data_IF_130845521845
#
_entry.id   IF_130845521845
#
_cell.length_a   1.000
_cell.length_b   1.000
_cell.length_c   1.000
_cell.angle_alpha   90.00
_cell.angle_beta   90.00
_cell.angle_gamma   90.00
#
_symmetry.space_group_name_H-M   'P 1'
#
loop_
_entity.id
_entity.type
_entity.pdbx_description
1 polymer ?
#
# COMPACT_ATOMS: atom_id res chain seq x y z
N UNK A 1 13.61 -13.30 -15.79
CA UNK A 1 12.54 -12.30 -14.67
C UNK A 1 11.64 -11.74 -15.45
N UNK A 2 10.34 -12.62 -15.57
CA UNK A 2 8.84 -11.78 -16.21
C UNK A 2 8.67 -10.68 -15.33
N UNK A 3 8.62 -9.44 -16.25
CA UNK A 3 7.78 -8.08 -16.39
C UNK A 3 6.14 -8.49 -15.69
N UNK A 4 6.40 -8.37 -14.51
CA UNK A 4 4.64 -8.22 -13.71
C UNK A 4 4.35 -7.10 -14.51
N UNK A 5 3.13 -6.70 -15.59
CA UNK A 5 2.48 -5.45 -16.01
C UNK A 5 1.45 -5.16 -14.61
N UNK A 6 1.60 -3.95 -14.39
CA UNK A 6 0.83 -3.04 -13.54
C UNK A 6 -0.28 -2.77 -14.18
N UNK A 7 -1.55 -3.21 -13.88
CA UNK A 7 -3.14 -2.75 -14.60
C UNK A 7 -2.72 -1.13 -14.40
N UNK A 8 -2.74 -0.30 -13.25
CA UNK A 8 -3.06 1.17 -12.97
C UNK A 8 -1.73 0.93 -11.55
N UNK A 9 -0.37 2.01 -12.31
CA UNK A 9 -0.02 2.75 -10.98
C UNK A 9 -0.44 4.31 -11.26
N UNK A 10 -0.66 5.18 -10.08
CA UNK A 10 -0.87 6.26 -10.06
C UNK A 10 0.20 6.91 -9.02
N UNK A 11 0.67 7.98 -9.44
CA UNK A 11 2.01 8.31 -8.37
C UNK A 11 1.01 9.50 -7.66
N UNK A 12 0.93 9.70 -6.23
CA UNK A 12 0.43 11.23 -5.53
C UNK A 12 1.74 12.17 -5.80
N UNK A 13 0.44 12.99 -5.66
CA UNK A 13 1.94 14.25 -5.66
C UNK A 13 1.65 14.97 -4.90
N UNK A 14 1.95 13.84 -3.37
CA UNK A 14 2.34 14.44 -2.18
C UNK A 14 3.18 15.17 -2.36
N UNK A 15 2.93 16.30 -1.38
CA UNK A 15 3.97 17.76 -0.55
C UNK A 15 4.86 16.64 0.28
N UNK A 16 4.71 15.61 0.65
CA UNK A 16 5.78 15.01 1.63
C UNK A 16 7.08 14.98 1.39
N UNK A 17 7.73 15.47 2.33
CA UNK A 17 8.97 15.68 2.24
C UNK A 17 10.24 14.10 2.27
N UNK A 18 9.39 13.43 2.82
CA UNK A 18 9.73 12.04 2.73
C UNK A 18 9.61 10.99 1.36
N UNK A 19 10.66 10.17 1.11
CA UNK A 19 10.69 9.22 0.09
C UNK A 19 9.91 7.96 -0.07
N UNK A 20 9.40 7.48 -1.14
CA UNK A 20 8.14 5.70 -0.76
C UNK A 20 9.26 5.07 -0.46
N UNK A 21 10.15 4.91 -1.23
CA UNK A 21 11.65 4.03 -1.29
C UNK A 21 11.57 3.77 0.02
N UNK A 22 11.63 5.06 1.60
CA UNK A 22 11.99 4.69 2.67
C UNK A 22 11.34 3.80 3.51
N UNK A 23 10.03 3.50 2.96
CA UNK A 23 8.85 2.21 3.29
C UNK A 23 9.19 0.62 2.94
N UNK A 24 10.04 0.82 1.96
CA UNK A 24 9.84 -0.90 1.19
C UNK A 24 10.23 -1.51 1.94
N UNK A 25 11.33 -1.37 3.29
CA UNK A 25 11.47 -2.49 3.93
C UNK A 25 10.11 -2.30 5.07
N UNK A 26 9.00 -1.96 4.66
CA UNK A 26 7.59 -2.23 5.53
C UNK A 26 6.75 -3.00 4.87
N UNK A 27 6.95 -3.03 3.33
CA UNK A 27 6.26 -3.66 2.35
C UNK A 27 5.91 -5.36 2.88
N UNK A 28 6.92 -5.68 2.69
CA UNK A 28 6.69 -7.40 3.80
C UNK A 28 6.16 -7.35 4.73
N UNK A 29 6.63 -6.73 5.75
CA UNK A 29 6.13 -7.30 6.94
C UNK A 29 4.46 -6.72 6.91
N UNK A 30 4.01 -5.76 6.15
CA UNK A 30 2.53 -5.35 6.51
C UNK A 30 1.81 -6.47 5.42
N UNK A 31 2.63 -7.14 4.35
CA UNK A 31 1.66 -8.28 3.50
C UNK A 31 1.85 -9.37 3.97
N UNK A 32 2.20 -9.81 4.49
CA UNK A 32 2.76 -10.81 5.82
C UNK A 32 1.56 -10.75 6.54
N UNK A 33 1.40 -9.47 7.35
CA UNK A 33 0.43 -9.62 8.64
C UNK A 33 -1.14 -9.83 7.88
N UNK A 34 -1.15 -9.30 6.45
CA UNK A 34 -2.58 -9.71 5.82
C UNK A 34 -2.99 -10.83 5.76
N UNK A 35 -1.71 -11.90 5.34
CA UNK A 35 -2.23 -13.28 4.67
C UNK A 35 -1.94 -13.93 5.95
N UNK A 36 -1.05 -13.73 7.02
CA UNK A 36 -1.01 -14.65 8.26
C UNK A 36 -2.58 -14.19 8.99
N UNK A 37 -2.95 -13.25 8.44
CA UNK A 37 -3.88 -13.09 9.45
C UNK A 37 -5.41 -13.48 9.31
N UNK A 38 -5.04 -13.76 7.94
CA UNK A 38 -6.17 -14.39 6.69
C UNK A 38 -6.78 -13.48 7.27
N UNK A 39 -6.71 -11.99 6.54
CA UNK A 39 -7.74 -10.65 6.65
C UNK A 39 -8.23 -11.19 5.62
N UNK A 40 -10.30 -10.68 5.71
CA UNK A 40 -10.81 -11.03 4.81
C UNK A 40 -11.06 -9.74 4.05
N UNK A 41 -11.37 -9.41 3.20
CA UNK A 41 -12.25 -7.98 2.28
C UNK A 41 -13.35 -8.63 1.63
N UNK A 42 -14.44 -7.74 2.02
CA UNK A 42 -15.78 -7.90 1.09
C UNK A 42 -15.85 -6.22 0.15
N UNK A 43 -16.76 -5.81 -0.68
CA UNK A 43 -16.44 -4.89 -1.36
C UNK A 43 -16.24 -3.27 -0.27
N UNK A 44 -15.82 -2.45 -1.10
CA UNK A 44 -15.73 -1.29 -0.23
C UNK A 44 -14.77 -1.21 1.19
N UNK A 45 -14.49 -2.98 1.48
CA UNK A 45 -13.59 -2.91 2.93
C UNK A 45 -11.93 -2.93 2.55
N UNK A 46 -11.29 -1.28 3.72
CA UNK A 46 -9.79 -1.20 3.54
C UNK A 46 -9.74 -1.49 5.06
N UNK A 47 -8.01 -1.67 4.68
CA UNK A 47 -6.75 -2.06 5.86
C UNK A 47 -5.68 -0.77 5.34
N UNK A 48 -5.70 0.03 6.36
CA UNK A 48 -4.17 0.71 6.45
C UNK A 48 -3.75 0.12 7.84
N UNK A 49 -2.03 0.26 7.61
CA UNK A 49 -1.11 0.35 8.63
C UNK A 49 -0.03 1.81 8.76
N UNK A 50 0.17 2.35 9.62
CA UNK A 50 1.22 3.20 9.77
C UNK A 50 2.17 2.43 10.73
N UNK A 51 3.32 2.94 10.00
CA UNK A 51 4.52 2.65 10.44
C UNK A 51 5.51 4.02 10.38
N UNK A 52 5.39 4.21 11.99
CA UNK A 52 6.03 5.31 12.52
C UNK A 52 8.06 4.82 12.05
N UNK A 53 8.43 5.43 11.46
CA UNK A 53 10.50 5.21 10.86
C UNK A 53 11.12 6.62 12.03
N UNK A 54 11.46 6.45 13.26
CA UNK A 54 12.03 7.44 13.89
C UNK A 54 13.52 7.65 13.00
N UNK A 55 14.07 7.25 12.79
CA UNK A 55 15.48 6.78 12.08
C UNK A 55 14.81 8.64 10.53
N UNK A 56 14.04 8.51 10.46
CA UNK A 56 13.66 9.83 9.54
C UNK A 56 12.81 10.67 9.71
N UNK A 57 12.18 10.51 10.75
CA UNK A 57 10.95 11.19 11.37
C UNK A 57 9.76 11.25 10.75
N UNK A 58 9.47 9.86 9.88
CA UNK A 58 8.52 9.81 8.55
C UNK A 58 7.93 8.87 9.26
N UNK A 59 6.95 8.77 8.92
CA UNK A 59 5.28 7.38 8.44
C UNK A 59 5.82 7.08 7.15
N UNK A 60 5.22 5.93 7.06
CA UNK A 60 4.86 5.05 6.07
C UNK A 60 3.53 4.31 6.37
N UNK A 61 2.20 5.19 5.45
CA UNK A 61 1.17 4.38 5.97
C UNK A 61 0.92 3.45 4.67
N UNK A 62 0.78 2.28 4.78
CA UNK A 62 0.89 1.41 3.25
C UNK A 62 -1.11 0.65 3.76
N UNK A 63 -1.65 0.42 2.50
CA UNK A 63 -3.03 0.46 2.45
C UNK A 63 -3.35 -0.55 1.38
N UNK A 64 -4.41 -1.31 1.45
CA UNK A 64 -5.14 -2.03 1.21
C UNK A 64 -6.70 -1.95 0.99
N UNK A 65 -7.32 -1.64 -0.40
CA UNK A 65 -8.44 -1.87 -0.44
C UNK A 65 -9.32 -2.28 -1.22
N UNK A 66 -10.22 -2.96 -1.17
CA UNK A 66 -11.08 -3.80 -2.15
C UNK A 66 -12.40 -3.04 -2.86
N UNK A 67 -12.25 -3.29 -3.76
CA UNK A 67 -12.88 -2.63 -5.08
C UNK A 67 -14.44 -2.90 -4.83
N UNK A 68 -15.60 -2.08 -4.76
CA UNK A 68 -16.98 -2.24 -4.17
C UNK A 68 -17.43 -3.50 -5.21
N UNK A 69 -17.22 -4.19 -6.12
CA UNK A 69 -17.41 -5.22 -6.74
C UNK A 69 -16.57 -6.48 -6.57
N UNK A 70 -16.03 -6.14 -5.30
CA UNK A 70 -14.87 -7.54 -4.80
C UNK A 70 -16.15 -8.33 -4.30
N UNK A 71 -16.01 -9.93 -4.90
CA UNK A 71 -16.63 -11.13 -3.69
C UNK A 71 -16.30 -10.72 -2.40
N UNK A 72 -17.38 -11.32 -1.47
CA UNK A 72 -17.12 -10.74 -0.42
C UNK A 72 -16.04 -12.43 -0.10
N UNK A 73 -15.58 -12.03 1.36
CA UNK A 73 -14.36 -12.99 1.81
C UNK A 73 -12.59 -13.40 1.04
N UNK A 74 -12.53 -11.71 0.07
CA UNK A 74 -11.30 -12.13 -0.83
C UNK A 74 -10.17 -12.23 0.07
N UNK A 75 -8.85 -12.70 -0.28
CA UNK A 75 -7.81 -12.77 0.54
C UNK A 75 -6.87 -11.94 -0.46
N UNK A 76 -5.94 -10.76 0.67
CA UNK A 76 -4.79 -10.94 -0.54
C UNK A 76 -3.77 -11.15 -0.84
N UNK A 77 -3.31 -11.93 -1.52
CA UNK A 77 -2.07 -12.81 -2.10
C UNK A 77 -0.76 -11.78 -1.69
N UNK A 78 0.20 -12.78 -1.13
CA UNK A 78 1.73 -11.77 -0.05
C UNK A 78 2.19 -11.17 -1.50
N UNK A 79 2.49 -12.50 -2.50
CA UNK A 79 3.20 -11.27 -3.60
C UNK A 79 2.80 -10.61 -4.53
N UNK A 80 1.92 -10.51 -4.36
CA UNK A 80 0.53 -9.77 -5.58
C UNK A 80 1.02 -8.19 -4.55
N UNK A 81 0.72 -8.23 -3.30
CA UNK A 81 0.83 -7.30 -2.13
C UNK A 81 1.91 -6.56 -2.37
N UNK A 82 3.01 -7.54 -2.02
CA UNK A 82 4.69 -6.81 -2.09
C UNK A 82 4.84 -6.43 -3.45
N UNK A 83 4.74 -7.41 -4.16
CA UNK A 83 5.27 -6.87 -6.21
C UNK A 83 4.42 -5.39 -6.23
N UNK A 84 2.84 -5.03 -5.63
CA UNK A 84 2.12 -3.62 -6.23
C UNK A 84 3.15 -3.07 -5.97
N UNK A 85 2.87 -3.31 -4.40
CA UNK A 85 3.72 -1.91 -3.32
C UNK A 85 5.08 -1.58 -3.56
N UNK A 86 5.75 -2.56 -4.14
CA UNK A 86 7.82 -2.10 -4.37
C UNK A 86 7.58 -1.46 -5.90
N UNK A 87 6.51 -1.74 -6.72
CA UNK A 87 6.30 -1.33 -7.52
C UNK A 87 5.75 0.39 -8.00
N UNK A 88 4.81 0.50 -7.07
CA UNK A 88 4.50 1.84 -6.53
C UNK A 88 6.04 2.76 -6.06
N UNK A 89 6.35 2.10 -4.69
CA UNK A 89 7.76 2.73 -4.62
C UNK A 89 8.76 3.05 -5.15
N UNK A 90 9.00 2.56 -6.07
CA UNK A 90 9.68 2.79 -7.36
C UNK A 90 9.48 3.35 -8.05
N UNK A 91 8.39 3.71 -8.69
CA UNK A 91 7.78 4.18 -10.19
C UNK A 91 7.72 6.16 -9.27
N UNK A 92 6.64 6.00 -7.91
CA UNK A 92 5.80 7.02 -7.26
C UNK A 92 7.02 7.49 -6.03
N UNK A 93 8.67 8.46 -6.57
CA UNK A 93 9.13 8.99 -5.20
C UNK A 93 8.10 9.38 -3.64
N UNK A 94 7.14 9.95 -3.89
CA UNK A 94 6.58 10.29 -3.20
C UNK A 94 5.51 9.70 -2.74
N UNK A 95 4.83 8.14 -3.11
CA UNK A 95 3.94 7.50 -2.82
C UNK A 95 3.45 7.39 -3.81
N UNK A 96 2.18 6.34 -3.63
CA UNK A 96 0.95 6.25 -5.22
C UNK A 96 0.04 5.43 -4.22
N UNK A 97 -0.86 5.00 -5.64
CA UNK A 97 -1.70 4.00 -5.46
C UNK A 97 -1.40 2.80 -6.62
N UNK A 98 -1.80 1.58 -6.60
CA UNK A 98 -1.80 0.79 -7.87
C UNK A 98 -2.57 -0.33 -7.67
N UNK A 99 -3.03 -1.46 -8.82
CA UNK A 99 -3.33 -2.66 -8.83
C UNK A 99 -2.94 -3.17 -9.99
N UNK A 100 -3.05 -4.54 -9.84
CA UNK A 100 -3.09 -5.34 -11.13
C UNK A 100 -3.71 -5.37 -11.69
N UNK A 101 -3.81 -5.72 -13.27
CA UNK A 101 -4.70 -5.77 -14.22
C UNK A 101 -5.96 -6.67 -14.22
N UNK A 102 -7.35 -6.74 -13.83
CA UNK A 102 -8.68 -7.21 -13.62
C UNK A 102 -8.22 -7.24 -12.08
N UNK A 103 -7.38 -7.00 -11.46
CA UNK A 103 -7.69 -7.15 -9.84
C UNK A 103 -8.77 -6.69 -8.91
N UNK A 104 -9.56 -6.88 -7.96
CA UNK A 104 -10.50 -6.44 -7.07
C UNK A 104 -9.66 -5.73 -6.30
N UNK A 105 -8.51 -5.90 -5.90
CA UNK A 105 -7.67 -5.23 -4.53
C UNK A 105 -7.16 -3.99 -5.21
N UNK A 106 -6.67 -2.63 -4.65
CA UNK A 106 -5.80 -2.07 -4.84
C UNK A 106 -4.96 -1.65 -3.44
N UNK A 107 -3.48 -1.98 -3.41
CA UNK A 107 -2.93 -1.08 -2.66
C UNK A 107 -2.29 0.01 -2.56
N UNK A 108 -1.85 0.77 -1.73
CA UNK A 108 -1.50 2.36 -1.93
C UNK A 108 -0.40 2.14 -1.08
N UNK A 109 0.91 2.81 -1.00
CA UNK A 109 1.72 3.64 -0.18
C UNK A 109 1.83 4.75 -0.01
N UNK A 110 1.77 5.61 1.22
CA UNK A 110 2.42 6.95 1.28
C UNK A 110 3.04 7.23 2.48
N UNK A 111 4.23 7.79 1.99
CA UNK A 111 5.42 8.74 3.01
C UNK A 111 4.86 9.74 3.55
N UNK A 112 4.92 9.92 4.27
CA UNK A 112 4.47 11.22 5.04
C UNK A 112 5.52 11.61 6.35
N UNK A 113 5.76 13.35 6.12
CA UNK A 113 6.51 13.68 7.46
C UNK A 113 5.80 13.58 8.95
N UNK A 114 6.63 13.10 10.60
CA UNK A 114 5.70 13.21 11.48
C UNK A 114 5.18 11.70 11.40
N UNK A 115 4.30 11.67 12.69
CA UNK A 115 4.23 10.52 13.24
C UNK A 115 2.63 9.79 12.95
N UNK A 116 2.22 8.80 13.34
CA UNK A 116 1.22 8.32 13.01
C UNK A 116 0.27 8.46 13.75
N UNK A 117 0.40 9.31 14.98
CA UNK A 117 -1.05 10.24 15.06
C UNK A 117 -1.61 11.06 14.32
N UNK A 118 -0.67 11.56 13.32
CA UNK A 118 -1.41 12.88 12.28
C UNK A 118 -2.06 12.04 11.29
N UNK A 119 -2.62 10.56 11.38
CA UNK A 119 -3.59 9.89 10.31
C UNK A 119 -5.42 10.84 9.84
N UNK A 120 -4.97 11.84 9.53
CA UNK A 120 -5.96 12.37 8.59
C UNK A 120 -6.46 11.28 7.92
N UNK A 121 -7.76 10.84 7.73
CA UNK A 121 -8.25 9.75 6.99
C UNK A 121 -8.17 10.84 5.98
N UNK A 122 -8.32 9.93 4.62
CA UNK A 122 -8.38 10.89 3.37
C UNK A 122 -9.74 10.65 3.27
N UNK A 123 -10.08 12.65 2.28
CA UNK A 123 -11.36 12.74 2.36
C UNK A 123 -12.24 11.05 1.81
#
# INVERSE_FOLDING_TARGET
MAQKTFGQISCEISHSALAAFNCASLIQPFCDHLTSSAVKFNGDDELFRCFFNSTTNGTCILRIAASSTAPAGQISDDSTCSDTLFAISGQCPKGGFGSLPGATMSYAINAIAGGCNMLIAPP
#
